data_IF_837396860504
#
_entry.id   IF_837396860504
#
_cell.length_a   1.000
_cell.length_b   1.000
_cell.length_c   1.000
_cell.angle_alpha   90.00
_cell.angle_beta   90.00
_cell.angle_gamma   90.00
#
_symmetry.space_group_name_H-M   'P 1'
#
loop_
_entity.id
_entity.type
_entity.pdbx_description
1 polymer ?
#
# COMPACT_ATOMS: atom_id res chain seq x y z
N UNK A 1 19.51 20.18 8.36
CA UNK A 1 20.49 21.05 7.74
C UNK A 1 21.85 21.01 8.41
N UNK A 2 22.99 20.85 7.49
CA UNK A 2 24.15 20.76 7.93
C UNK A 2 25.06 21.85 8.57
N UNK A 3 24.38 22.69 7.74
CA UNK A 3 24.97 23.96 8.00
C UNK A 3 24.84 24.95 9.19
N UNK A 4 23.10 24.75 9.63
CA UNK A 4 22.12 25.00 10.76
C UNK A 4 22.47 24.14 12.15
N UNK A 5 22.84 22.75 11.91
CA UNK A 5 22.62 22.02 12.55
C UNK A 5 21.57 21.77 13.35
N UNK A 6 20.76 22.37 12.73
CA UNK A 6 19.08 21.60 13.16
C UNK A 6 18.76 20.92 12.21
N UNK A 7 16.92 20.62 12.52
CA UNK A 7 16.43 19.36 11.73
C UNK A 7 15.63 20.11 10.35
N UNK A 8 16.11 19.58 9.42
CA UNK A 8 15.55 20.28 7.70
C UNK A 8 14.17 20.37 7.77
N UNK A 9 14.00 21.84 7.40
CA UNK A 9 12.66 22.11 7.63
C UNK A 9 11.51 21.28 6.75
N UNK A 10 12.17 21.03 5.52
CA UNK A 10 11.60 20.17 4.16
C UNK A 10 11.87 18.23 4.50
N UNK A 11 12.12 18.09 5.74
CA UNK A 11 12.33 16.61 5.99
C UNK A 11 10.64 15.98 6.27
N UNK A 12 10.60 15.29 4.87
CA UNK A 12 9.09 14.75 5.81
C UNK A 12 8.84 13.59 6.73
N UNK A 13 10.25 13.25 7.61
CA UNK A 13 10.35 12.99 8.80
C UNK A 13 9.90 13.73 9.90
N UNK A 14 10.95 14.76 9.34
CA UNK A 14 10.46 15.75 10.36
C UNK A 14 9.04 16.82 10.71
N UNK A 15 8.53 16.61 9.43
CA UNK A 15 6.98 16.89 9.78
C UNK A 15 5.65 15.47 10.22
N UNK A 16 6.70 14.38 10.14
CA UNK A 16 5.71 13.40 10.78
C UNK A 16 5.59 13.59 12.35
N UNK A 17 7.24 13.78 12.80
CA UNK A 17 6.66 14.29 14.40
C UNK A 17 6.44 15.43 14.83
N UNK A 18 6.60 16.67 13.82
CA UNK A 18 5.26 17.78 14.03
C UNK A 18 3.94 17.28 13.92
N UNK A 19 3.67 16.26 13.71
CA UNK A 19 2.31 16.06 13.41
C UNK A 19 1.64 15.06 14.98
N UNK A 20 2.67 14.19 15.25
CA UNK A 20 2.50 13.23 16.75
C UNK A 20 2.57 14.44 17.76
N UNK A 21 3.52 15.46 18.03
CA UNK A 21 3.50 16.65 18.65
C UNK A 21 2.02 17.71 18.71
N UNK A 22 1.84 18.01 17.74
CA UNK A 22 0.36 18.70 17.33
C UNK A 22 -0.53 17.77 17.90
N UNK A 23 -0.91 16.33 17.85
CA UNK A 23 -1.74 15.32 18.27
C UNK A 23 -2.05 16.20 20.06
N UNK A 24 -0.65 15.49 20.50
CA UNK A 24 -0.53 15.78 22.33
C UNK A 24 -1.06 17.13 22.47
N UNK A 25 -0.56 18.34 21.60
CA UNK A 25 -0.99 19.93 21.96
C UNK A 25 -2.32 20.18 21.69
N UNK A 26 -2.84 19.65 20.73
CA UNK A 26 -4.51 19.44 20.74
C UNK A 26 -5.02 19.33 21.88
N UNK A 27 -4.69 17.80 22.66
CA UNK A 27 -5.28 17.71 23.64
C UNK A 27 -6.50 16.82 23.30
N UNK A 28 -6.71 16.39 22.15
CA UNK A 28 -7.54 15.14 21.26
C UNK A 28 -7.08 13.78 21.49
N UNK A 29 -5.65 13.90 21.50
CA UNK A 29 -5.07 12.25 22.02
C UNK A 29 -4.00 12.87 22.51
N UNK A 30 -3.04 11.65 23.06
CA UNK A 30 -1.62 11.16 23.22
C UNK A 30 -0.93 10.70 22.08
N UNK A 31 -1.39 9.67 21.47
CA UNK A 31 -0.68 8.31 20.26
C UNK A 31 -1.90 8.25 19.47
N UNK A 32 -1.34 8.64 18.08
CA UNK A 32 -1.62 7.94 17.06
C UNK A 32 -1.65 6.71 16.76
N UNK A 33 -2.18 5.23 16.31
CA UNK A 33 -1.44 4.42 15.33
C UNK A 33 -2.39 4.35 14.18
N UNK A 34 -1.13 3.72 12.94
CA UNK A 34 -1.15 3.61 11.92
C UNK A 34 -0.85 2.16 11.30
N UNK A 35 -1.90 1.51 10.70
CA UNK A 35 -1.52 0.16 10.10
C UNK A 35 -1.66 0.69 8.34
N UNK A 36 -0.69 0.26 8.25
CA UNK A 36 -0.52 0.66 6.11
C UNK A 36 -0.87 -0.73 5.55
N UNK A 37 -1.43 -1.01 5.03
CA UNK A 37 -1.56 -2.13 3.65
C UNK A 37 -0.93 -1.99 2.20
N UNK A 38 0.39 -1.83 2.39
CA UNK A 38 1.06 -1.25 1.16
C UNK A 38 0.86 -2.43 -0.23
N UNK A 39 -0.20 -2.67 -1.24
CA UNK A 39 0.53 -3.50 -2.15
C UNK A 39 1.12 -3.47 -3.17
N UNK A 40 1.54 -4.52 -4.14
CA UNK A 40 2.73 -4.41 -4.94
C UNK A 40 2.69 -5.49 -6.18
N UNK A 41 2.63 -5.46 -7.68
CA UNK A 41 3.36 -5.95 -8.05
C UNK A 41 4.46 -6.48 -8.39
N UNK A 42 4.24 -7.77 -8.89
CA UNK A 42 5.85 -8.66 -9.52
C UNK A 42 5.68 -9.49 -10.57
N UNK A 43 6.81 -8.98 -11.59
CA UNK A 43 7.02 -9.06 -12.68
C UNK A 43 7.89 -9.98 -13.09
N UNK A 44 7.80 -11.28 -13.85
CA UNK A 44 9.36 -11.81 -14.42
C UNK A 44 9.82 -11.10 -15.27
N UNK A 45 9.52 -10.44 -16.47
CA UNK A 45 10.24 -9.28 -17.09
C UNK A 45 9.32 -7.76 -16.94
N UNK A 46 10.68 -7.29 -17.35
CA UNK A 46 9.57 -5.49 -16.94
C UNK A 46 11.04 -4.41 -17.95
N UNK A 47 10.40 -4.26 -19.62
CA UNK A 47 11.22 -3.73 -20.30
C UNK A 47 10.69 -2.00 -20.33
N UNK A 48 12.05 -1.31 -19.66
CA UNK A 48 11.02 0.24 -19.97
C UNK A 48 11.96 0.61 -21.39
N UNK A 49 10.78 1.49 -21.98
CA UNK A 49 11.65 2.50 -23.48
C UNK A 49 11.08 4.31 -22.60
N UNK A 50 11.61 4.49 -22.48
CA UNK A 50 11.92 6.35 -22.51
C UNK A 50 13.08 7.58 -22.98
N UNK A 51 12.34 7.27 -24.28
CA UNK A 51 12.79 8.06 -25.63
C UNK A 51 11.79 9.35 -25.98
N UNK A 52 12.20 10.16 -26.31
CA UNK A 52 11.47 11.57 -25.86
C UNK A 52 10.40 11.45 -27.00
N UNK A 53 10.19 10.19 -28.14
CA UNK A 53 9.23 10.07 -29.13
C UNK A 53 8.59 8.78 -29.09
N UNK A 54 8.92 8.10 -27.72
CA UNK A 54 8.58 6.82 -26.92
C UNK A 54 8.49 6.26 -25.73
N UNK A 55 7.27 6.64 -24.93
CA UNK A 55 7.76 6.45 -23.64
C UNK A 55 6.44 5.24 -23.32
N UNK A 56 7.06 4.33 -22.49
CA UNK A 56 6.53 2.98 -21.89
C UNK A 56 7.07 1.98 -21.98
N UNK A 57 6.42 0.88 -21.09
CA UNK A 57 7.35 -0.35 -20.48
C UNK A 57 6.14 -1.19 -21.45
N UNK A 58 6.92 -2.43 -21.23
CA UNK A 58 6.43 -3.81 -21.11
C UNK A 58 6.60 -4.82 -20.18
N UNK A 59 5.66 -5.49 -19.68
CA UNK A 59 5.88 -6.55 -18.76
C UNK A 59 5.27 -7.61 -19.50
N UNK A 60 5.91 -8.77 -18.60
CA UNK A 60 5.57 -10.40 -18.81
C UNK A 60 5.25 -10.82 -17.47
N UNK A 61 4.50 -11.86 -17.38
CA UNK A 61 4.19 -12.76 -15.63
C UNK A 61 3.93 -14.02 -16.09
N UNK A 62 4.62 -15.13 -15.80
CA UNK A 62 4.09 -16.35 -15.57
C UNK A 62 2.40 -16.03 -15.42
N UNK A 63 2.27 -15.69 -14.50
CA UNK A 63 1.10 -15.72 -13.85
C UNK A 63 -0.47 -14.62 -15.00
N UNK A 64 0.29 -13.64 -15.38
CA UNK A 64 -0.65 -12.57 -16.16
C UNK A 64 -1.28 -13.04 -17.79
N UNK A 65 -2.56 -12.68 -18.05
CA UNK A 65 -3.31 -12.50 -19.56
C UNK A 65 -2.15 -12.35 -20.47
N UNK A 66 -1.43 -11.23 -19.97
CA UNK A 66 -0.20 -10.79 -20.63
C UNK A 66 0.97 -11.55 -20.89
N UNK A 67 0.98 -12.57 -20.77
CA UNK A 67 2.39 -13.49 -20.74
C UNK A 67 2.51 -13.36 -22.31
N UNK A 68 3.91 -13.18 -22.82
CA UNK A 68 4.56 -13.56 -24.08
C UNK A 68 4.63 -14.50 -24.68
N UNK A 69 4.18 -14.94 -24.30
CA UNK A 69 4.55 -16.86 -24.61
C UNK A 69 5.86 -17.21 -24.14
N UNK A 70 6.39 -16.78 -23.32
CA UNK A 70 8.01 -17.18 -22.96
C UNK A 70 7.63 -18.16 -22.33
N UNK A 71 8.67 -19.31 -22.11
CA UNK A 71 8.51 -20.90 -21.39
C UNK A 71 9.40 -20.24 -19.92
N UNK A 72 8.91 -20.60 -19.28
CA UNK A 72 9.44 -20.35 -17.55
C UNK A 72 10.06 -21.80 -17.24
N UNK A 73 10.88 -21.49 -16.11
CA UNK A 73 11.69 -22.49 -15.69
C UNK A 73 10.62 -23.55 -15.00
N UNK A 74 9.66 -22.99 -14.28
CA UNK A 74 8.62 -23.32 -13.78
C UNK A 74 8.18 -24.33 -14.48
N UNK A 75 8.01 -24.17 -16.42
CA UNK A 75 7.29 -25.04 -16.87
C UNK A 75 5.50 -24.64 -17.11
N UNK A 76 4.93 -25.87 -17.04
CA UNK A 76 3.37 -25.32 -17.29
C UNK A 76 2.37 -24.11 -16.89
N UNK A 77 2.67 -23.26 -17.61
CA UNK A 77 1.41 -22.20 -17.14
C UNK A 77 -0.26 -22.44 -17.05
N UNK A 78 -0.54 -23.43 -17.08
CA UNK A 78 -1.86 -23.90 -17.25
C UNK A 78 -2.84 -23.43 -15.84
N UNK A 79 -1.73 -23.56 -15.07
CA UNK A 79 -2.36 -22.88 -13.06
C UNK A 79 -2.16 -21.45 -12.84
N UNK A 80 -2.59 -20.48 -13.45
CA UNK A 80 -3.06 -18.91 -12.93
C UNK A 80 -4.08 -18.78 -12.63
N UNK A 81 -4.11 -17.29 -11.77
CA UNK A 81 -5.05 -16.79 -11.79
C UNK A 81 -6.00 -16.07 -13.01
N UNK A 82 -7.39 -16.02 -13.18
CA UNK A 82 -7.74 -15.39 -14.13
C UNK A 82 -7.96 -13.62 -13.37
N UNK A 83 -7.88 -13.14 -14.60
CA UNK A 83 -8.60 -11.53 -14.66
C UNK A 83 -9.28 -11.64 -13.11
N UNK A 84 -9.11 -10.29 -12.40
CA UNK A 84 -9.65 -9.84 -10.70
C UNK A 84 -10.11 -11.90 -9.94
N UNK A 85 -9.34 -12.67 -10.54
CA UNK A 85 -10.09 -13.69 -9.38
C UNK A 85 -8.64 -14.64 -8.72
N UNK A 86 -7.60 -13.51 -8.47
CA UNK A 86 -6.51 -13.92 -7.44
C UNK A 86 -6.43 -13.77 -6.44
N UNK A 87 -7.67 -13.48 -5.53
CA UNK A 87 -7.16 -13.22 -4.09
C UNK A 87 -7.61 -14.65 -3.40
N UNK A 88 -6.84 -14.84 -2.40
CA UNK A 88 -6.42 -15.79 -1.34
C UNK A 88 -5.84 -17.46 -2.23
N UNK A 89 -5.86 -17.53 -3.74
CA UNK A 89 -5.56 -19.02 -4.20
C UNK A 89 -4.53 -19.39 -3.25
N UNK A 90 -4.26 -20.65 -3.59
CA UNK A 90 -3.24 -21.66 -2.98
C UNK A 90 -2.87 -22.59 -4.45
N UNK A 91 -1.31 -22.77 -3.95
CA UNK A 91 -0.93 -23.06 -4.97
C UNK A 91 -1.48 -24.79 -5.63
N UNK A 92 -1.18 -25.13 -6.59
CA UNK A 92 -0.13 -24.04 -7.61
C UNK A 92 -0.71 -22.92 -8.35
N UNK A 93 -1.94 -22.71 -8.08
CA UNK A 93 -2.40 -21.31 -8.70
C UNK A 93 -1.64 -20.08 -7.97
N UNK A 94 -1.53 -20.14 -7.09
CA UNK A 94 0.35 -19.11 -6.36
C UNK A 94 0.52 -19.64 -6.36
N UNK A 95 1.51 -19.41 -7.39
CA UNK A 95 2.88 -19.39 -8.11
C UNK A 95 3.97 -18.25 -6.99
N UNK A 96 3.72 -17.39 -5.98
CA UNK A 96 4.74 -16.72 -5.64
C UNK A 96 4.17 -17.02 -4.12
N UNK A 97 3.42 -17.92 -3.82
CA UNK A 97 3.96 -18.32 -1.95
C UNK A 97 5.30 -18.45 -1.59
N UNK A 98 5.97 -19.07 -1.82
CA UNK A 98 7.58 -19.55 -1.34
C UNK A 98 7.81 -17.42 -1.02
N UNK A 99 8.24 -17.21 -2.53
CA UNK A 99 8.83 -15.20 -2.17
C UNK A 99 8.33 -14.43 -1.68
N UNK A 100 6.76 -15.14 -1.31
CA UNK A 100 6.37 -14.04 -0.56
C UNK A 100 6.39 -14.47 1.56
N UNK A 101 6.84 -15.86 1.33
CA UNK A 101 7.49 -16.00 2.56
C UNK A 101 8.95 -15.46 3.10
N UNK A 102 9.93 -15.35 1.92
CA UNK A 102 10.98 -14.79 2.00
C UNK A 102 11.19 -13.36 2.43
N UNK A 103 10.15 -12.65 1.86
CA UNK A 103 9.57 -11.44 1.85
C UNK A 103 9.44 -11.10 3.55
N UNK A 104 8.52 -11.97 4.20
CA UNK A 104 8.37 -12.04 5.55
C UNK A 104 9.19 -12.39 6.97
N UNK A 105 10.23 -13.23 5.83
CA UNK A 105 11.16 -13.72 7.05
C UNK A 105 12.28 -12.06 6.73
N UNK A 106 12.87 -11.87 5.67
CA UNK A 106 13.71 -10.82 5.25
C UNK A 106 13.40 -9.23 6.64
N UNK A 107 12.03 -8.82 6.57
CA UNK A 107 11.37 -8.04 6.96
C UNK A 107 11.25 -8.57 8.54
N UNK A 108 11.12 -9.38 9.01
CA UNK A 108 11.12 -9.71 10.24
C UNK A 108 12.76 -9.85 10.84
N UNK A 109 13.78 -9.77 9.67
CA UNK A 109 15.34 -10.36 10.16
C UNK A 109 15.50 -8.64 10.48
N UNK A 110 14.99 -7.70 9.58
CA UNK A 110 15.29 -6.31 9.98
C UNK A 110 14.40 -5.33 10.92
N UNK A 111 13.86 -6.21 11.78
CA UNK A 111 12.85 -5.45 12.97
C UNK A 111 11.63 -5.28 12.66
N UNK A 112 11.12 -5.33 11.42
CA UNK A 112 9.71 -4.98 11.10
C UNK A 112 8.95 -6.66 11.86
N UNK A 113 7.76 -6.38 12.48
CA UNK A 113 6.94 -6.76 12.92
C UNK A 113 5.77 -7.07 12.07
N UNK A 114 5.50 -8.55 11.73
CA UNK A 114 4.91 -8.76 10.09
C UNK A 114 3.57 -9.68 10.63
N UNK A 115 2.72 -9.73 9.95
CA UNK A 115 1.49 -10.64 10.46
C UNK A 115 0.92 -11.45 9.34
N UNK A 116 0.74 -11.12 8.15
CA UNK A 116 0.64 -12.34 7.01
C UNK A 116 0.98 -11.95 5.57
N UNK A 117 1.05 -12.97 4.85
CA UNK A 117 1.00 -12.35 3.34
C UNK A 117 -0.09 -13.20 2.77
N UNK A 118 -0.43 -12.55 1.76
CA UNK A 118 -1.62 -13.34 0.70
C UNK A 118 -0.85 -12.64 -0.95
N UNK A 119 -1.69 -12.93 -2.05
CA UNK A 119 -2.07 -13.18 -2.94
C UNK A 119 -2.96 -11.94 -3.30
N UNK A 120 -3.10 -11.05 -3.69
CA UNK A 120 -4.14 -9.79 -4.10
C UNK A 120 -4.60 -9.96 -5.60
N UNK A 121 -5.59 -9.20 -5.57
CA UNK A 121 -7.06 -9.34 -7.00
C UNK A 121 -6.55 -9.74 -8.28
N UNK A 122 -5.87 -9.22 -8.74
CA UNK A 122 -4.57 -9.42 -9.63
C UNK A 122 -3.80 -10.00 -10.02
N UNK A 123 -4.02 -10.92 -11.25
CA UNK A 123 -2.64 -11.67 -11.27
C UNK A 123 -1.15 -11.08 -10.87
N UNK A 124 -0.01 -11.47 -10.11
CA UNK A 124 1.25 -11.02 -9.95
C UNK A 124 0.93 -9.95 -8.87
N UNK A 125 0.36 -9.35 -8.50
CA UNK A 125 -0.39 -8.86 -7.07
C UNK A 125 -0.34 -9.40 -5.88
N UNK A 126 0.27 -9.07 -4.92
CA UNK A 126 0.82 -9.11 -3.51
C UNK A 126 0.59 -7.87 -2.39
N UNK A 127 0.28 -8.90 -1.18
CA UNK A 127 0.27 -8.02 -0.18
C UNK A 127 0.43 -8.79 0.83
N UNK A 128 1.36 -7.92 2.06
CA UNK A 128 2.39 -8.01 3.10
C UNK A 128 1.76 -7.45 4.22
N UNK A 129 1.04 -7.85 5.41
CA UNK A 129 0.58 -7.30 6.90
C UNK A 129 1.84 -6.62 7.58
N UNK A 130 1.65 -5.61 7.83
CA UNK A 130 2.55 -5.25 8.77
C UNK A 130 1.53 -4.90 10.51
N UNK A 131 2.64 -5.15 11.63
CA UNK A 131 1.44 -4.87 12.90
C UNK A 131 1.72 -3.46 12.68
N UNK A 132 0.04 -2.58 13.59
CA UNK A 132 0.53 -1.44 13.43
C UNK A 132 1.28 -1.04 14.53
N UNK A 133 1.85 0.45 14.65
CA UNK A 133 2.50 1.55 14.94
C UNK A 133 2.35 2.66 14.78
N UNK A 134 2.89 3.69 15.70
CA UNK A 134 3.09 4.84 15.70
C UNK A 134 3.23 5.44 14.00
N UNK A 135 2.90 6.76 14.00
CA UNK A 135 3.11 7.53 12.94
C UNK A 135 4.43 7.42 12.09
N UNK A 136 5.42 8.10 12.98
CA UNK A 136 6.94 7.83 12.49
C UNK A 136 7.74 6.42 12.32
N UNK A 137 7.14 5.72 13.26
CA UNK A 137 7.78 4.35 13.12
C UNK A 137 7.19 3.34 12.09
N UNK A 138 5.86 3.54 11.53
CA UNK A 138 5.46 3.10 10.46
C UNK A 138 5.69 3.95 9.10
N UNK A 139 6.17 5.39 9.10
CA UNK A 139 6.20 5.50 8.18
C UNK A 139 7.94 5.35 8.04
N UNK A 140 8.34 5.24 8.47
CA UNK A 140 10.03 4.45 8.36
C UNK A 140 9.77 2.70 8.00
N UNK A 141 8.91 2.04 8.82
CA UNK A 141 8.68 0.99 8.32
C UNK A 141 8.50 1.10 6.80
N UNK A 142 7.37 1.29 6.39
CA UNK A 142 6.92 1.68 5.14
C UNK A 142 8.02 1.81 4.01
N UNK A 143 8.95 2.48 4.10
CA UNK A 143 10.53 3.09 3.42
C UNK A 143 10.99 1.60 3.29
N UNK A 144 11.17 0.90 4.44
CA UNK A 144 11.93 -0.11 4.56
C UNK A 144 11.82 -1.45 3.75
N UNK A 145 10.03 -1.36 4.37
CA UNK A 145 9.34 -2.32 3.64
C UNK A 145 9.76 -2.39 1.95
N UNK A 146 9.10 -1.40 1.66
CA UNK A 146 9.98 -1.22 0.05
C UNK A 146 11.19 -1.44 -0.73
N UNK A 147 12.00 -0.97 0.57
CA UNK A 147 13.39 -1.52 0.10
C UNK A 147 13.27 -3.01 -0.13
N UNK A 148 12.85 -3.77 0.89
CA UNK A 148 13.32 -5.29 1.55
C UNK A 148 12.41 -5.80 0.12
N UNK A 149 11.03 -5.56 -0.10
CA UNK A 149 10.24 -6.48 -1.22
C UNK A 149 11.24 -6.13 -2.45
N UNK A 150 12.09 -4.44 -2.95
CA UNK A 150 12.32 -4.83 -4.38
C UNK A 150 13.56 -5.55 -4.10
N UNK A 151 14.65 -5.75 -3.16
CA UNK A 151 15.70 -6.45 -3.06
C UNK A 151 15.48 -8.11 -2.91
N UNK A 152 14.26 -8.41 -2.19
CA UNK A 152 14.17 -10.18 -2.39
C UNK A 152 13.79 -9.95 -3.76
N UNK A 153 12.86 -9.42 -4.32
CA UNK A 153 12.27 -9.91 -5.66
C UNK A 153 13.43 -9.81 -6.39
N UNK A 154 14.31 -9.04 -6.16
CA UNK A 154 15.57 -9.12 -7.34
C UNK A 154 16.41 -10.39 -7.62
N UNK A 155 16.63 -10.49 -6.29
CA UNK A 155 17.12 -11.92 -5.17
C UNK A 155 16.53 -13.28 -6.35
N UNK A 156 15.36 -13.20 -6.44
CA UNK A 156 14.07 -14.09 -7.52
C UNK A 156 14.55 -13.78 -8.77
N UNK A 157 15.12 -12.96 -9.51
CA UNK A 157 15.38 -12.42 -10.76
C UNK A 157 14.20 -11.80 -11.09
N UNK A 158 13.41 -11.44 -10.62
CA UNK A 158 12.37 -10.47 -10.81
C UNK A 158 11.97 -8.92 -10.33
N UNK A 159 11.21 -8.42 -10.72
CA UNK A 159 10.81 -7.02 -10.61
C UNK A 159 9.46 -6.44 -9.98
N UNK A 160 9.79 -5.83 -8.46
CA UNK A 160 8.72 -5.29 -7.65
C UNK A 160 8.37 -3.85 -8.43
N UNK A 161 6.78 -3.69 -8.35
CA UNK A 161 6.38 -2.48 -8.61
C UNK A 161 5.80 -2.01 -7.54
N UNK A 162 5.65 -0.99 -6.93
CA UNK A 162 4.44 -0.44 -6.13
C UNK A 162 3.66 1.21 -7.52
N UNK A 163 3.84 0.77 -8.25
CA UNK A 163 3.01 1.53 -9.49
C UNK A 163 1.32 1.53 -9.10
N UNK A 164 0.43 2.42 -8.99
CA UNK A 164 -0.87 2.18 -8.71
C UNK A 164 -1.50 1.57 -9.67
N UNK A 165 -1.02 1.53 -10.90
CA UNK A 165 -1.92 1.05 -11.78
C UNK A 165 -0.94 0.42 -12.90
N UNK A 166 -0.12 -0.70 -12.93
CA UNK A 166 0.63 -1.25 -13.19
C UNK A 166 -0.09 -1.94 -14.77
N UNK A 167 -0.73 -2.73 -14.45
CA UNK A 167 -1.59 -3.37 -15.70
C UNK A 167 -3.37 -2.43 -15.64
N UNK A 168 -3.29 -2.27 -17.07
CA UNK A 168 -4.86 -1.70 -17.73
C UNK A 168 -6.15 -2.80 -17.53
N UNK A 169 -7.03 -2.29 -16.92
CA UNK A 169 -8.05 -3.57 -16.78
C UNK A 169 -8.32 -4.89 -16.13
N UNK A 170 -7.14 -4.69 -14.96
CA UNK A 170 -7.11 -5.35 -14.02
C UNK A 170 -7.47 -4.41 -12.07
N UNK A 171 -7.06 -4.86 -10.77
CA UNK A 171 -6.69 -4.60 -9.99
C UNK A 171 -5.50 -3.29 -9.92
N UNK A 172 -5.45 -2.56 -9.21
CA UNK A 172 -3.75 -1.65 -8.94
C UNK A 172 -3.76 -1.69 -7.20
N UNK A 173 -2.31 -1.11 -7.14
CA UNK A 173 -1.81 -1.27 -6.32
C UNK A 173 -2.37 -0.30 -4.78
N UNK A 174 -2.89 -0.50 -4.34
CA UNK A 174 -3.27 0.49 -2.61
C UNK A 174 -2.19 1.11 -1.87
N UNK A 175 -2.36 1.36 -0.86
CA UNK A 175 -1.61 1.58 0.55
C UNK A 175 -2.99 2.03 1.45
N UNK A 176 -3.96 0.51 1.70
CA UNK A 176 -4.90 1.49 2.86
C UNK A 176 -4.10 1.56 4.13
N UNK A 177 -4.98 2.88 4.77
CA UNK A 177 -4.05 2.57 6.36
C UNK A 177 -4.85 3.16 7.01
N UNK A 178 -5.66 1.78 8.18
CA UNK A 178 -6.02 2.04 9.22
C UNK A 178 -5.49 2.91 10.08
N UNK A 179 -6.44 3.91 10.90
CA UNK A 179 -6.02 4.44 11.68
C UNK A 179 -6.91 4.89 12.98
N UNK A 180 -6.46 5.24 13.91
CA UNK A 180 -6.95 5.23 15.17
C UNK A 180 -5.97 6.30 16.23
N UNK A 181 -6.52 7.05 17.17
CA UNK A 181 -6.39 7.44 18.55
C UNK A 181 -6.88 7.30 19.39
N UNK A 182 -6.05 7.43 20.39
CA UNK A 182 -6.11 7.13 21.53
C UNK A 182 -5.34 8.38 22.90
N UNK A 183 -5.72 7.82 24.19
CA UNK A 183 -5.92 9.04 24.73
C UNK A 183 -6.19 8.35 26.08
N UNK A 184 -5.11 8.46 27.58
CA UNK A 184 -4.66 7.52 27.94
C UNK A 184 -4.94 6.95 28.52
N UNK A 185 -4.80 5.37 27.33
CA UNK A 185 -4.63 4.22 26.77
C UNK A 185 -6.02 3.61 26.52
N UNK A 186 -7.39 4.90 26.23
CA UNK A 186 -8.61 4.56 25.69
C UNK A 186 -8.63 4.95 24.15
N UNK A 187 -9.18 4.22 23.61
CA UNK A 187 -9.07 4.43 21.85
C UNK A 187 -10.40 5.45 22.13
N UNK A 188 -9.90 6.49 21.28
CA UNK A 188 -10.90 8.09 20.85
C UNK A 188 -12.06 7.90 20.34
N UNK A 189 -11.68 6.63 18.84
CA UNK A 189 -12.63 6.80 18.15
C UNK A 189 -13.98 5.60 18.51
N UNK A 190 -13.94 5.06 19.25
CA UNK A 190 -14.84 4.02 19.50
C UNK A 190 -16.21 4.92 20.76
N UNK A 191 -17.71 4.50 19.78
CA UNK A 191 -18.79 5.36 20.60
C UNK A 191 -19.54 4.92 19.87
N UNK A 192 -21.07 5.27 20.20
CA UNK A 192 -22.31 4.84 20.14
C UNK A 192 -23.13 5.61 18.74
N UNK A 193 -22.12 6.46 18.11
CA UNK A 193 -23.09 6.93 16.39
C UNK A 193 -22.27 6.10 15.92
N UNK A 194 -23.06 6.31 14.47
CA UNK A 194 -22.83 5.62 13.18
C UNK A 194 -21.23 4.95 13.41
N UNK A 195 -21.89 3.48 13.43
CA UNK A 195 -21.08 2.24 12.68
C UNK A 195 -20.37 2.20 13.78
N UNK A 196 -20.30 2.24 15.00
CA UNK A 196 -20.13 2.33 16.24
C UNK A 196 -19.29 3.50 16.89
N UNK A 197 -18.70 4.55 15.84
CA UNK A 197 -17.78 5.72 16.04
C UNK A 197 -18.35 6.27 16.90
N UNK A 198 -17.45 7.57 17.45
CA UNK A 198 -17.21 8.16 18.82
C UNK A 198 -17.83 9.80 17.45
N UNK A 199 -18.05 10.64 18.23
CA UNK A 199 -18.41 12.29 17.61
C UNK A 199 -16.78 12.59 16.72
N UNK A 200 -16.11 12.33 17.87
CA UNK A 200 -14.53 12.75 17.28
C UNK A 200 -13.83 12.02 16.48
N UNK A 201 -14.51 10.35 16.25
CA UNK A 201 -14.05 9.94 14.87
C UNK A 201 -14.66 10.62 13.48
N UNK A 202 -16.42 11.07 13.72
CA UNK A 202 -16.87 11.96 12.45
C UNK A 202 -16.18 12.99 12.15
N UNK A 203 -16.35 13.44 12.95
CA UNK A 203 -15.14 14.78 13.09
C UNK A 203 -13.82 14.22 12.52
N UNK A 204 -13.06 13.62 12.81
CA UNK A 204 -12.02 13.54 12.07
C UNK A 204 -11.60 12.89 10.60
N UNK A 205 -12.82 11.93 10.52
CA UNK A 205 -13.32 11.68 8.99
C UNK A 205 -13.73 12.60 8.44
N UNK A 206 -14.88 13.79 8.76
CA UNK A 206 -14.99 15.08 7.66
C UNK A 206 -13.98 16.27 7.87
N UNK A 207 -13.02 15.72 8.74
CA UNK A 207 -11.65 16.39 8.21
C UNK A 207 -10.86 16.00 7.12
N UNK A 208 -10.62 14.57 7.00
CA UNK A 208 -10.05 13.88 5.79
C UNK A 208 -10.84 14.16 4.71
N UNK A 209 -12.42 14.27 4.37
CA UNK A 209 -13.16 14.32 3.51
C UNK A 209 -12.87 15.82 3.00
N UNK A 210 -12.85 16.72 3.91
CA UNK A 210 -12.83 18.09 3.79
C UNK A 210 -11.44 18.80 2.73
N UNK A 211 -10.18 17.87 3.23
CA UNK A 211 -8.84 18.12 2.81
C UNK A 211 -8.36 17.31 1.77
N UNK A 212 -9.01 16.43 1.14
CA UNK A 212 -8.73 15.31 0.29
C UNK A 212 -8.49 15.77 -0.75
N UNK A 213 -8.48 16.78 -1.57
CA UNK A 213 -7.79 17.39 -2.79
C UNK A 213 -6.43 17.26 -2.35
N UNK A 214 -6.15 18.12 -1.10
CA UNK A 214 -4.49 18.69 -0.39
C UNK A 214 -4.11 17.22 -0.24
N UNK A 215 -4.66 16.07 0.67
CA UNK A 215 -4.11 15.14 0.62
C UNK A 215 -3.71 14.22 -0.72
N UNK A 216 -4.60 13.98 -1.66
CA UNK A 216 -4.11 13.60 -2.74
C UNK A 216 -3.46 13.93 -4.18
N UNK A 217 -2.57 15.39 -3.38
CA UNK A 217 -1.70 16.26 -3.93
C UNK A 217 -0.45 15.31 -3.51
N UNK A 218 -0.24 14.44 -2.45
CA UNK A 218 0.95 13.70 -1.84
C UNK A 218 0.60 12.28 -2.17
N UNK A 219 -0.25 12.00 -1.75
CA UNK A 219 -1.01 10.53 -1.41
C UNK A 219 -1.18 9.63 -3.11
N UNK A 220 -1.80 10.56 -4.00
CA UNK A 220 -2.01 10.11 -5.33
C UNK A 220 -1.25 11.44 -6.45
N UNK A 221 -0.53 11.28 -6.27
CA UNK A 221 0.58 12.12 -6.57
C UNK A 221 0.73 12.31 -7.89
N UNK A 222 0.46 11.19 -8.90
CA UNK A 222 1.14 10.75 -10.36
C UNK A 222 -0.27 10.75 -11.07
N UNK A 223 0.06 11.17 -12.62
CA UNK A 223 -1.23 10.58 -13.31
C UNK A 223 -1.71 8.80 -13.31
N UNK A 224 -0.66 8.12 -13.37
CA UNK A 224 -1.14 7.02 -13.05
C UNK A 224 -1.71 6.41 -11.91
N UNK A 225 -1.26 7.30 -10.72
CA UNK A 225 -2.63 7.37 -9.52
C UNK A 225 -3.87 7.46 -9.86
N UNK A 226 -4.42 8.22 -11.11
CA UNK A 226 -5.50 8.24 -11.63
C UNK A 226 -6.24 7.84 -12.05
N UNK A 227 -5.31 6.47 -12.63
CA UNK A 227 -5.92 5.17 -13.74
C UNK A 227 -6.08 4.35 -12.43
N UNK A 228 -6.02 4.10 -11.75
CA UNK A 228 -6.40 3.31 -10.26
C UNK A 228 -7.44 3.53 -10.10
N UNK A 229 -7.97 5.13 -9.20
CA UNK A 229 -8.93 5.60 -8.63
C UNK A 229 -10.43 5.42 -9.63
N UNK A 230 -10.61 4.39 -10.19
CA UNK A 230 -11.32 4.09 -11.16
C UNK A 230 -12.77 3.31 -10.63
N UNK A 231 -13.85 3.44 -11.09
CA UNK A 231 -15.29 2.16 -11.09
C UNK A 231 -14.81 0.55 -10.92
N UNK A 232 -14.77 -0.27 -9.97
CA UNK A 232 -15.23 -1.74 -10.42
C UNK A 232 -13.80 -2.04 -10.23
N UNK A 233 -12.64 -1.62 -9.46
CA UNK A 233 -11.17 -2.36 -9.28
C UNK A 233 -10.69 -2.22 -8.08
N UNK A 234 -12.07 -2.25 -7.04
CA UNK A 234 -11.85 -1.85 -5.29
C UNK A 234 -11.09 -0.61 -4.86
N UNK A 235 -11.28 0.36 -5.96
CA UNK A 235 -10.50 1.95 -5.46
C UNK A 235 -11.37 2.76 -4.81
N UNK A 236 -10.87 3.43 -4.00
CA UNK A 236 -12.01 4.28 -3.36
C UNK A 236 -12.29 5.62 -4.21
N UNK A 237 -13.42 5.45 -5.32
CA UNK A 237 -13.63 7.11 -5.94
C UNK A 237 -14.78 7.74 -5.34
N UNK A 238 -15.26 7.72 -4.24
CA UNK A 238 -15.96 8.67 -3.72
C UNK A 238 -15.54 9.15 -2.54
N UNK A 239 -15.79 10.34 -2.57
CA UNK A 239 -15.33 11.72 -1.15
C UNK A 239 -16.55 11.45 -0.68
N UNK A 240 -16.60 10.11 0.33
CA UNK A 240 -17.67 9.91 1.38
C UNK A 240 -17.55 9.03 2.23
N UNK A 241 -18.27 8.89 3.65
CA UNK A 241 -17.41 7.76 4.15
C UNK A 241 -18.90 6.65 4.20
N UNK A 242 -18.48 5.03 4.49
CA UNK A 242 -19.70 4.51 4.76
C UNK A 242 -19.07 3.12 5.10
N UNK A 243 -19.71 2.68 6.27
CA UNK A 243 -19.46 1.31 6.86
C UNK A 243 -19.23 -0.04 5.63
N UNK A 244 -18.82 -0.38 5.72
CA UNK A 244 -18.47 -1.74 5.46
C UNK A 244 -18.20 -1.46 3.28
N UNK A 245 -18.13 -0.19 2.85
CA UNK A 245 -18.41 0.26 1.58
C UNK A 245 -16.95 0.28 0.93
N UNK A 246 -15.86 -0.45 0.09
CA UNK A 246 -15.12 -0.02 -0.46
C UNK A 246 -14.74 1.04 -1.74
N UNK A 247 -15.96 1.24 -1.94
CA UNK A 247 -15.83 2.59 -3.06
C UNK A 247 -15.80 3.72 -2.15
N UNK A 248 -16.36 3.88 -0.89
CA UNK A 248 -16.21 5.65 -0.18
C UNK A 248 -14.76 5.30 0.14
N UNK A 249 -14.16 6.64 0.23
CA UNK A 249 -12.55 6.89 1.06
C UNK A 249 -12.50 6.73 2.23
N UNK A 250 -13.71 6.58 3.04
CA UNK A 250 -13.60 6.31 4.35
C UNK A 250 -14.27 5.21 5.23
#
# INVERSE_FOLDING_TARGET
DAVKKSPYERDPRGTAKKAEDFLKKSGVGDKAYFGPEPEFFVFDDVRINNDPNNTGFKIDSQEGTYNSGTEYANGNMGHRPPVKGGYFPVPPVDSEQDMRGEYLKSLKEVGIKVEKHHHEVAPSQHELGMYFGTLVDQADNVQLYKYVVQMVTHSFGKTATFMPKPVAGDNGSGMHIHQSIWKNDKPVFSGDAYAGLSETALHYIGGILKHAKAINAFSNATTNSYKRLIPGFEAPVLLAYSARNRSASC
#
